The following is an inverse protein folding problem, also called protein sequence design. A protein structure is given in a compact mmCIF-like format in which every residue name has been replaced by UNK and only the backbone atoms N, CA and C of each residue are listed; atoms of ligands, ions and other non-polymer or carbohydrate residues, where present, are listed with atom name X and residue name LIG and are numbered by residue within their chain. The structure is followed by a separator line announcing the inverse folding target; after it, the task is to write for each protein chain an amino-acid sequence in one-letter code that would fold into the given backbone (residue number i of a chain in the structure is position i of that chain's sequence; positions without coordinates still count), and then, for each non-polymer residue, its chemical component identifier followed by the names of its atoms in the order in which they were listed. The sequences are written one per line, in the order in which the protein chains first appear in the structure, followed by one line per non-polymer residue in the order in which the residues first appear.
data_IF_920254749347
#
_entry.id   IF_920254749347
#
_cell.length_a   1.000
_cell.length_b   1.000
_cell.length_c   1.000
_cell.angle_alpha   90.00
_cell.angle_beta   90.00
_cell.angle_gamma   90.00
#
_symmetry.space_group_name_H-M   'P 1'
#
loop_
_entity.id
_entity.type
_entity.pdbx_description
1 polymer ?
#
# COMPACT_ATOMS: atom_id res chain seq x y z
N UNK A 1 -19.27 22.57 8.12
CA UNK A 1 -18.61 23.26 6.86
C UNK A 1 -17.92 22.62 5.88
N UNK A 2 -18.80 21.70 5.37
CA UNK A 2 -18.26 20.31 4.81
C UNK A 2 -18.70 20.52 3.37
N UNK A 3 -18.52 21.51 2.84
CA UNK A 3 -18.64 21.63 1.28
C UNK A 3 -17.19 21.14 0.18
N UNK A 4 -16.45 21.50 0.99
CA UNK A 4 -15.08 21.38 0.48
C UNK A 4 -14.68 20.54 0.48
N UNK A 5 -14.46 19.68 1.23
CA UNK A 5 -14.05 17.83 1.13
C UNK A 5 -14.71 16.47 -0.07
N UNK A 6 -15.73 16.93 -0.39
CA UNK A 6 -16.55 16.23 -1.36
C UNK A 6 -16.21 16.84 -2.34
N UNK A 7 -15.92 18.23 -2.70
CA UNK A 7 -15.65 18.44 -4.12
C UNK A 7 -14.29 18.01 -4.51
N UNK A 8 -13.16 18.55 -3.24
CA UNK A 8 -11.84 18.02 -3.49
C UNK A 8 -11.71 16.06 -3.87
N UNK A 9 -12.87 15.38 -3.33
CA UNK A 9 -12.45 13.77 -4.15
C UNK A 9 -13.42 13.38 -5.10
N UNK A 10 -14.70 14.01 -5.18
CA UNK A 10 -15.62 13.84 -5.87
C UNK A 10 -15.98 14.64 -7.08
N UNK A 11 -14.97 15.23 -7.57
CA UNK A 11 -15.86 16.82 -8.39
C UNK A 11 -17.11 17.22 -9.46
N UNK A 12 -16.58 15.56 -9.76
CA UNK A 12 -18.27 15.43 -11.03
C UNK A 12 -19.83 15.45 -9.81
N UNK A 13 -19.34 14.65 -8.97
CA UNK A 13 -20.80 14.83 -7.81
C UNK A 13 -20.88 16.25 -7.65
N UNK A 14 -19.97 17.03 -6.83
CA UNK A 14 -19.64 18.21 -6.29
C UNK A 14 -20.55 19.00 -7.50
N UNK A 15 -19.98 18.80 -8.67
CA UNK A 15 -21.13 19.82 -9.59
C UNK A 15 -22.57 19.56 -9.81
N UNK A 16 -22.77 18.82 -9.90
CA UNK A 16 -24.33 18.05 -9.45
C UNK A 16 -24.73 18.34 -8.61
N UNK A 17 -24.35 18.58 -7.62
CA UNK A 17 -24.84 19.49 -6.14
C UNK A 17 -24.47 20.92 -5.98
N UNK A 18 -24.23 21.32 -6.76
CA UNK A 18 -23.99 23.13 -7.00
C UNK A 18 -23.45 23.60 -5.90
N UNK A 19 -21.95 22.95 -5.73
CA UNK A 19 -21.02 22.83 -5.05
C UNK A 19 -19.81 23.65 -5.60
N UNK A 20 -19.17 25.12 -5.64
CA UNK A 20 -18.42 25.72 -6.32
C UNK A 20 -17.06 24.73 -6.66
N UNK A 21 -16.73 24.04 -7.41
CA UNK A 21 -15.44 23.25 -8.02
C UNK A 21 -13.92 24.22 -6.74
N UNK A 22 -14.12 23.37 -5.64
CA UNK A 22 -12.44 23.70 -4.79
C UNK A 22 -11.36 23.57 -5.98
N UNK A 23 -10.72 24.46 -6.31
CA UNK A 23 -9.38 24.34 -7.10
C UNK A 23 -8.53 23.75 -6.19
N UNK A 24 -8.78 22.36 -5.54
CA UNK A 24 -7.95 21.85 -4.84
C UNK A 24 -6.87 20.92 -5.97
N UNK A 25 -5.91 21.57 -6.33
CA UNK A 25 -4.63 21.06 -6.80
C UNK A 25 -4.95 19.85 -7.11
N UNK A 26 -4.44 19.28 -8.34
CA UNK A 26 -4.52 17.69 -8.20
C UNK A 26 -3.37 17.05 -7.93
N UNK A 27 -2.36 17.88 -7.17
CA UNK A 27 -1.33 17.37 -6.45
C UNK A 27 -1.44 16.51 -5.44
N UNK A 28 -2.95 16.63 -4.48
CA UNK A 28 -3.04 15.52 -3.16
C UNK A 28 -3.34 14.14 -3.25
N UNK A 29 -4.67 14.94 -4.12
CA UNK A 29 -4.82 12.98 -4.80
C UNK A 29 -3.83 12.77 -5.38
N UNK A 30 -3.25 12.96 -6.42
CA UNK A 30 -2.11 12.27 -7.22
C UNK A 30 -1.08 11.84 -6.26
N UNK A 31 -0.69 12.62 -5.39
CA UNK A 31 0.17 12.05 -4.75
C UNK A 31 0.02 10.74 -3.64
N UNK A 32 -1.43 10.66 -3.13
CA UNK A 32 -1.75 9.54 -2.18
C UNK A 32 -2.40 8.46 -3.36
N UNK A 33 -2.49 8.78 -4.19
CA UNK A 33 -2.68 7.77 -5.27
C UNK A 33 -1.59 7.14 -6.20
N UNK A 34 -0.43 7.89 -6.18
CA UNK A 34 1.05 7.58 -6.27
C UNK A 34 1.54 6.55 -5.28
N UNK A 35 1.21 7.14 -3.80
CA UNK A 35 1.65 6.60 -2.82
C UNK A 35 0.88 5.13 -2.46
N UNK A 36 -0.17 5.06 -2.94
CA UNK A 36 -0.75 3.69 -3.05
C UNK A 36 -0.26 2.95 -3.97
N UNK A 37 -0.11 3.44 -5.50
CA UNK A 37 0.38 2.38 -6.70
C UNK A 37 1.74 2.40 -5.92
N UNK A 38 2.67 2.79 -5.59
CA UNK A 38 3.83 2.37 -4.99
C UNK A 38 4.06 1.13 -4.07
N UNK A 39 2.84 1.45 -2.96
CA UNK A 39 2.73 0.26 -2.37
C UNK A 39 2.24 -1.16 -2.37
N UNK A 40 1.47 -0.63 -3.49
CA UNK A 40 0.67 -1.96 -4.28
C UNK A 40 1.82 -2.71 -4.90
N UNK A 41 2.87 -1.96 -5.74
CA UNK A 41 3.62 -2.35 -5.87
C UNK A 41 4.69 -3.49 -5.05
N UNK A 42 5.17 -2.85 -4.47
CA UNK A 42 6.03 -3.16 -3.14
C UNK A 42 5.64 -4.48 -3.16
N UNK A 43 3.86 -4.88 -2.56
CA UNK A 43 3.29 -6.25 -1.94
C UNK A 43 3.61 -6.73 -2.95
N UNK A 44 3.20 -6.56 -4.69
CA UNK A 44 2.72 -7.25 -5.33
C UNK A 44 4.17 -8.14 -5.67
N UNK A 45 5.22 -7.19 -5.49
CA UNK A 45 6.82 -8.00 -6.44
C UNK A 45 7.16 -8.67 -4.74
N UNK A 46 7.16 -8.73 -3.32
CA UNK A 46 7.19 -9.27 -2.92
C UNK A 46 6.67 -10.57 -2.14
N UNK A 47 5.19 -10.63 -2.71
CA UNK A 47 4.24 -12.07 -2.63
C UNK A 47 4.51 -12.68 -4.11
N UNK A 48 4.99 -11.90 -5.19
CA UNK A 48 5.26 -12.63 -6.09
C UNK A 48 6.77 -13.77 -5.97
N UNK A 49 7.92 -12.81 -5.12
CA UNK A 49 9.09 -13.63 -4.92
C UNK A 49 8.94 -14.93 -3.66
N UNK A 50 8.21 -14.68 -3.08
CA UNK A 50 7.23 -15.47 -1.93
C UNK A 50 7.32 -16.86 -2.75
N UNK A 51 6.45 -16.80 -3.95
CA UNK A 51 5.88 -17.50 -4.63
C UNK A 51 7.15 -18.14 -5.82
N UNK A 52 7.91 -17.63 -6.23
CA UNK A 52 8.73 -17.86 -6.94
C UNK A 52 10.06 -18.78 -6.13
N UNK A 53 10.13 -18.43 -5.16
CA UNK A 53 10.79 -19.63 -4.29
C UNK A 53 10.31 -21.05 -4.16
N UNK A 54 9.14 -21.18 -4.70
CA UNK A 54 9.09 -22.44 -4.83
C UNK A 54 9.06 -23.20 -6.28
N UNK A 55 9.87 -22.20 -6.88
CA UNK A 55 10.48 -22.82 -8.37
C UNK A 55 11.75 -23.23 -8.42
N UNK A 56 11.73 -24.57 -9.60
CA UNK A 56 13.26 -25.19 -9.19
C UNK A 56 14.56 -24.72 -10.14
N UNK A 57 14.19 -23.46 -10.38
CA UNK A 57 15.05 -22.29 -11.04
C UNK A 57 14.51 -21.11 -10.61
N UNK A 58 16.17 -20.58 -10.23
CA UNK A 58 15.65 -18.86 -9.77
C UNK A 58 16.98 -18.56 -10.47
N UNK A 59 16.97 -18.91 -11.79
CA UNK A 59 17.53 -17.48 -12.48
C UNK A 59 17.33 -16.14 -12.63
N UNK A 60 16.34 -15.84 -12.46
CA UNK A 60 15.59 -14.57 -12.23
C UNK A 60 15.37 -13.76 -11.37
N UNK A 61 15.62 -14.75 -10.00
CA UNK A 61 15.74 -14.06 -8.68
C UNK A 61 16.24 -12.72 -8.53
N UNK A 62 17.48 -12.63 -8.68
CA UNK A 62 18.45 -11.40 -8.55
C UNK A 62 17.57 -9.89 -9.37
N UNK A 63 17.27 -10.16 -10.47
CA UNK A 63 16.59 -9.39 -10.89
C UNK A 63 15.42 -8.99 -10.28
N UNK A 64 14.15 -9.97 -9.77
CA UNK A 64 13.37 -9.64 -9.25
C UNK A 64 13.06 -9.13 -7.74
N UNK A 65 14.84 -9.63 -7.34
CA UNK A 65 15.15 -8.70 -5.63
C UNK A 65 16.10 -7.41 -6.11
N UNK A 66 16.43 -6.87 -7.39
CA UNK A 66 16.50 -5.59 -7.46
C UNK A 66 15.53 -4.71 -8.01
N UNK A 67 14.42 -5.44 -8.64
CA UNK A 67 12.77 -4.48 -9.00
C UNK A 67 12.44 -4.49 -7.22
N UNK A 68 12.68 -5.18 -6.64
CA UNK A 68 11.82 -5.12 -5.23
C UNK A 68 12.46 -3.81 -4.34
N UNK A 69 13.66 -4.34 -4.28
CA UNK A 69 14.94 -3.31 -4.02
C UNK A 69 14.40 -1.45 -4.60
N UNK A 70 14.63 -1.34 -5.71
CA UNK A 70 13.75 -0.25 -6.72
C UNK A 70 12.49 0.10 -5.78
N UNK A 71 11.75 -0.58 -6.01
CA UNK A 71 10.36 -0.60 -4.95
C UNK A 71 10.15 -0.09 -3.54
N UNK A 72 11.40 -0.72 -2.86
CA UNK A 72 12.12 -0.23 -1.41
C UNK A 72 12.02 1.59 -1.28
N UNK A 73 12.70 1.97 -2.65
CA UNK A 73 13.53 2.96 -2.62
C UNK A 73 12.67 3.90 -2.85
N UNK A 74 11.38 3.86 -3.74
CA UNK A 74 10.06 4.49 -4.02
C UNK A 74 8.80 4.77 -2.37
N UNK A 75 9.15 3.67 -1.54
CA UNK A 75 7.91 3.61 -1.07
C UNK A 75 7.98 4.56 0.02
N UNK A 76 9.51 5.26 0.60
CA UNK A 76 9.51 6.48 1.42
C UNK A 76 10.13 5.75 2.36
N UNK A 77 10.33 6.87 3.53
CA UNK A 77 11.63 6.21 4.92
C UNK A 77 10.92 5.45 5.61
N UNK A 78 9.85 5.12 5.38
CA UNK A 78 9.53 3.66 6.44
C UNK A 78 10.07 2.48 5.75
N UNK A 79 10.64 2.03 4.62
CA UNK A 79 10.75 0.82 4.09
C UNK A 79 12.66 1.35 4.20
N UNK A 80 13.18 2.07 5.08
CA UNK A 80 14.48 2.45 4.65
C UNK A 80 15.51 1.29 4.80
N UNK A 81 15.15 0.54 6.31
CA UNK A 81 15.30 -0.13 6.84
C UNK A 81 15.80 -1.83 6.29
N UNK A 82 14.78 -1.87 5.46
CA UNK A 82 14.86 -3.20 4.42
C UNK A 82 15.92 -3.38 3.24
N UNK A 83 16.42 -1.68 2.95
CA UNK A 83 17.15 -1.61 1.67
C UNK A 83 18.87 -2.57 2.45
N UNK A 84 19.30 -1.77 3.60
CA UNK A 84 20.30 -2.56 4.10
C UNK A 84 20.11 -4.23 3.82
N UNK A 85 19.08 -5.11 4.31
CA UNK A 85 19.03 -6.17 4.13
C UNK A 85 18.92 -6.35 2.70
N UNK A 86 18.37 -6.48 2.27
CA UNK A 86 18.62 -6.26 0.45
C UNK A 86 20.46 -6.27 0.27
N UNK A 87 20.84 -4.98 0.73
CA UNK A 87 22.13 -5.32 0.19
C UNK A 87 22.98 -6.02 0.59
N UNK A 88 22.96 -6.24 1.95
CA UNK A 88 23.31 -7.40 2.88
C UNK A 88 24.22 -8.85 1.56
N UNK A 89 22.76 -9.27 1.43
CA UNK A 89 22.78 -11.09 0.40
C UNK A 89 22.58 -10.78 -0.74
N UNK A 90 22.19 -9.66 -1.54
CA UNK A 90 22.15 -9.02 -2.79
C UNK A 90 23.45 -9.58 -3.62
N UNK A 91 24.42 -9.66 -3.58
CA UNK A 91 25.81 -9.94 -4.42
C UNK A 91 25.89 -11.51 -3.89
N UNK A 92 25.64 -12.05 -3.17
CA UNK A 92 25.47 -13.58 -3.03
C UNK A 92 24.34 -14.28 -3.72
N UNK A 93 23.61 -13.80 -3.78
CA UNK A 93 22.08 -14.54 -4.60
C UNK A 93 22.63 -14.03 -5.77
N UNK A 94 23.17 -12.88 -6.61
CA UNK A 94 23.44 -12.42 -7.73
C UNK A 94 24.49 -13.47 -8.58
N UNK A 95 25.76 -13.92 -7.79
CA UNK A 95 26.56 -14.57 -8.17
C UNK A 95 26.22 -16.50 -8.14
N UNK A 96 25.70 -16.63 -7.29
CA UNK A 96 24.76 -17.93 -7.58
C UNK A 96 23.81 -18.26 -8.45
N UNK A 97 22.73 -17.03 -8.98
CA UNK A 97 22.02 -16.51 -9.92
C UNK A 97 23.18 -16.46 -11.16
N UNK A 98 24.50 -16.39 -11.54
CA UNK A 98 24.97 -16.39 -12.24
C UNK A 98 25.78 -17.64 -12.45
N UNK A 99 25.97 -18.46 -11.71
CA UNK A 99 27.08 -19.75 -11.84
C UNK A 99 26.82 -20.86 -12.16
N UNK A 100 24.76 -20.98 -12.68
CA UNK A 100 24.52 -22.45 -13.46
C UNK A 100 23.46 -21.69 -14.20
N UNK A 101 22.89 -22.52 -15.42
CA UNK A 101 21.95 -21.98 -16.08
C UNK A 101 20.68 -22.46 -15.83
N UNK A 102 20.81 -23.10 -14.39
CA UNK A 102 19.57 -23.74 -13.10
C UNK A 102 20.03 -23.63 -12.26
N UNK A 103 20.36 -22.50 -11.48
CA UNK A 103 20.50 -22.19 -10.22
C UNK A 103 19.73 -22.34 -8.92
N UNK A 104 19.79 -22.89 -8.04
CA UNK A 104 18.94 -22.84 -7.00
C UNK A 104 19.35 -22.36 -5.74
N UNK A 105 18.38 -21.58 -4.92
CA UNK A 105 19.31 -20.52 -3.89
C UNK A 105 18.93 -21.56 -2.80
N UNK A 106 20.33 -21.35 -1.64
CA UNK A 106 20.38 -22.16 -0.86
C UNK A 106 19.30 -22.16 0.19
N UNK A 107 18.61 -23.01 1.03
CA UNK A 107 18.02 -22.61 1.86
C UNK A 107 17.90 -21.98 2.69
N UNK A 108 19.23 -21.62 3.51
CA UNK A 108 19.75 -20.18 4.36
C UNK A 108 18.93 -18.91 3.28
N UNK A 109 19.36 -18.64 1.88
CA UNK A 109 18.72 -17.50 1.33
C UNK A 109 17.55 -17.78 0.88
N UNK A 110 16.52 -18.86 0.64
CA UNK A 110 14.97 -18.87 0.51
C UNK A 110 14.64 -18.40 2.02
N UNK A 111 14.80 -19.01 3.04
CA UNK A 111 14.43 -18.23 4.37
C UNK A 111 14.92 -16.76 4.72
N UNK A 112 15.70 -16.30 4.16
CA UNK A 112 16.25 -14.94 4.36
C UNK A 112 15.29 -14.14 3.46
N UNK A 113 14.96 -14.67 2.18
CA UNK A 113 14.22 -13.71 1.07
C UNK A 113 12.47 -13.92 1.78
N UNK A 114 12.34 -15.18 2.12
CA UNK A 114 10.90 -15.47 2.56
C UNK A 114 10.23 -14.39 4.11
N UNK A 115 11.38 -14.26 4.67
CA UNK A 115 11.12 -13.72 5.93
C UNK A 115 11.57 -11.56 5.80
N UNK A 116 12.36 -11.24 4.56
CA UNK A 116 12.36 -10.35 4.42
C UNK A 116 11.26 -10.05 3.30
N UNK A 117 10.44 -10.64 2.76
CA UNK A 117 9.46 -10.05 1.91
C UNK A 117 7.82 -10.66 2.52
N UNK A 118 7.83 -11.17 4.02
CA UNK A 118 6.73 -11.17 5.01
C UNK A 118 6.65 -9.73 5.91
N UNK A 119 8.33 -9.81 5.98
CA UNK A 119 8.19 -8.53 6.73
C UNK A 119 7.82 -7.28 6.07
N UNK A 120 8.21 -6.91 4.66
CA UNK A 120 7.73 -6.17 3.94
C UNK A 120 6.46 -6.16 3.54
N UNK A 121 5.76 -7.15 3.63
CA UNK A 121 3.93 -7.26 3.16
C UNK A 121 3.27 -6.66 4.59
N UNK A 122 4.03 -7.79 6.36
CA UNK A 122 3.67 -7.20 7.26
C UNK A 122 3.71 -5.61 7.47
N UNK A 123 4.80 -4.60 7.31
CA UNK A 123 4.56 -3.58 6.80
C UNK A 123 3.89 -2.70 6.09
N UNK A 124 3.52 -3.04 5.09
CA UNK A 124 2.48 -2.34 4.25
C UNK A 124 1.29 -2.44 4.54
N UNK A 125 0.73 -3.57 5.05
CA UNK A 125 -0.61 -4.01 5.70
C UNK A 125 -0.77 -3.39 7.04
N UNK A 126 0.06 -3.67 7.83
CA UNK A 126 -0.35 -3.38 8.94
C UNK A 126 0.05 -2.24 9.70
N UNK A 127 1.52 -1.53 9.35
CA UNK A 127 1.70 -0.23 9.77
C UNK A 127 0.48 1.01 9.27
N UNK A 128 -0.25 0.33 8.98
CA UNK A 128 -1.60 1.56 8.82
C UNK A 128 -2.23 0.90 8.96
N UNK A 129 -3.57 1.19 10.47
CA UNK A 129 -4.48 1.05 10.70
C UNK A 129 -5.18 1.59 12.44
N UNK A 130 -5.73 1.88 12.63
CA UNK A 130 -7.58 2.65 11.63
C UNK A 130 -7.35 3.68 11.19
N UNK A 131 -8.48 3.58 10.14
CA UNK A 131 -9.00 4.65 9.29
C UNK A 131 -9.81 5.60 10.25
N UNK A 132 -10.10 5.77 11.50
CA UNK A 132 -10.28 6.47 12.54
C UNK A 132 -9.70 7.37 12.86
N UNK A 133 -8.11 7.33 12.63
CA UNK A 133 -7.10 8.61 12.74
C UNK A 133 -5.96 9.11 11.88
N UNK A 134 -6.67 8.63 10.10
CA UNK A 134 -6.56 9.01 9.20
C UNK A 134 -6.47 10.71 8.79
N UNK A 135 -7.43 11.29 9.64
CA UNK A 135 -8.04 12.63 8.96
C UNK A 135 -8.75 13.12 10.24
N UNK A 136 -8.04 14.54 10.84
CA UNK A 136 -8.50 15.17 11.70
C UNK A 136 -9.38 16.05 10.85
N UNK A 137 -9.59 16.01 9.63
CA UNK A 137 -10.71 16.70 9.00
C UNK A 137 -11.82 15.68 8.28
N UNK A 138 -11.90 14.68 8.65
CA UNK A 138 -12.88 13.81 8.30
C UNK A 138 -13.72 13.21 9.48
N UNK A 139 -13.68 13.57 11.09
CA UNK A 139 -14.91 13.56 11.89
C UNK A 139 -16.32 13.81 11.50
N UNK A 140 -16.62 15.00 10.50
CA UNK A 140 -18.02 15.30 9.94
C UNK A 140 -18.54 13.99 9.35
N UNK A 141 -17.53 13.20 8.53
CA UNK A 141 -17.89 12.11 7.91
C UNK A 141 -18.41 10.82 8.93
N UNK A 142 -17.21 10.70 9.80
CA UNK A 142 -17.62 9.86 10.80
C UNK A 142 -19.10 10.07 11.46
N UNK A 143 -19.32 10.97 11.91
CA UNK A 143 -20.72 11.13 12.93
C UNK A 143 -21.58 10.80 11.46
N UNK A 144 -21.58 11.77 10.66
CA UNK A 144 -22.81 11.83 9.67
C UNK A 144 -22.91 10.10 9.65
N UNK A 145 -22.15 9.30 9.51
CA UNK A 145 -22.82 7.91 9.12
C UNK A 145 -22.82 7.06 10.57
N UNK A 146 -22.25 7.70 11.60
CA UNK A 146 -23.27 7.22 12.91
C UNK A 146 -24.54 7.73 13.14
N UNK A 147 -24.74 9.01 12.71
CA UNK A 147 -26.13 9.61 12.83
C UNK A 147 -27.25 8.79 11.68
N UNK A 148 -26.84 8.08 10.54
CA UNK A 148 -27.68 8.06 10.02
C UNK A 148 -27.91 6.92 10.26
N UNK A 149 -26.48 5.71 10.68
CA UNK A 149 -27.13 4.12 11.18
C UNK A 149 -28.05 4.54 12.31
N UNK A 150 -27.96 6.03 13.27
CA UNK A 150 -28.76 5.95 14.06
C UNK A 150 -30.52 5.95 14.26
N UNK A 151 -30.59 6.64 13.02
CA UNK A 151 -31.60 7.28 12.61
C UNK A 151 -32.81 6.21 11.83
N UNK A 152 -33.06 5.35 11.30
CA UNK A 152 -33.39 4.19 11.35
C UNK A 152 -34.51 3.57 11.96
N UNK A 153 -34.98 4.21 13.04
CA UNK A 153 -35.94 3.89 14.40
C UNK A 153 -36.44 4.55 15.24
N UNK A 154 -37.18 5.81 14.53
CA UNK A 154 -38.33 6.34 15.05
C UNK A 154 -38.72 6.91 13.57
N UNK A 155 -39.99 6.30 13.31
CA UNK A 155 -40.99 7.06 12.33
C UNK A 155 -42.13 6.43 12.63
N UNK A 156 -42.88 6.56 13.50
CA UNK A 156 -44.48 5.93 13.55
C UNK A 156 -44.61 5.79 15.34
N UNK A 157 -45.08 6.75 15.90
CA UNK A 157 -46.37 7.44 16.82
C UNK A 157 -46.66 8.16 16.90
N UNK A 158 -47.89 8.71 16.99
CA UNK A 158 -49.12 9.75 17.14
C UNK A 158 -48.76 11.09 16.68
N UNK A 159 -49.46 11.37 15.26
CA UNK A 159 -50.40 12.49 15.63
C UNK A 159 -51.63 12.66 15.67
N UNK A 160 -52.46 12.75 16.91
CA UNK A 160 -53.69 13.13 17.53
C UNK A 160 -54.66 13.59 16.30
#
# INVERSE_FOLDING_TARGET
MDRTGLAAMFPKASEHLGVDPVMTSGSFMEAHLRQMSTINQLVSIAVQLQNDLRLTNHKFIAHQIALLYQCINQAGTKYIGFKARVEEHFGTVKDLCNASDEPLLTPELQTWLNELTVDIVAEALFSGRPMAQQTPSAGPLSDYINRVSNNDGSEDQQQQ
#
